data_IF_484738557611
#
_entry.id   IF_484738557611
#
_cell.length_a   1.000
_cell.length_b   1.000
_cell.length_c   1.000
_cell.angle_alpha   90.00
_cell.angle_beta   90.00
_cell.angle_gamma   90.00
#
_symmetry.space_group_name_H-M   'P 1'
#
loop_
_entity.id
_entity.type
_entity.pdbx_description
1 polymer ?
#
# COMPACT_ATOMS: atom_id res chain seq x y z
N UNK A 1 7.54 2.21 17.37
CA UNK A 1 6.04 1.15 17.68
C UNK A 1 5.33 1.99 18.91
N UNK A 2 5.45 2.37 19.73
CA UNK A 2 5.07 3.32 20.83
C UNK A 2 4.20 4.00 20.52
N UNK A 3 4.47 5.39 19.83
CA UNK A 3 3.88 6.09 19.54
C UNK A 3 2.50 6.15 18.40
N UNK A 4 2.95 5.21 17.65
CA UNK A 4 2.11 4.91 16.10
C UNK A 4 0.68 4.12 16.82
N UNK A 5 1.27 3.32 17.98
CA UNK A 5 0.07 2.80 19.02
C UNK A 5 -0.91 3.84 19.58
N UNK A 6 0.03 4.97 20.20
CA UNK A 6 -0.76 5.43 21.41
C UNK A 6 -0.91 6.81 20.73
N UNK A 7 -0.96 7.18 19.88
CA UNK A 7 -0.97 8.57 18.98
C UNK A 7 -0.31 8.82 17.50
N UNK A 8 -1.39 7.89 17.12
CA UNK A 8 -1.31 7.37 15.56
C UNK A 8 -0.64 8.81 14.90
N UNK A 9 -2.48 9.27 14.89
CA UNK A 9 -2.36 10.24 14.39
C UNK A 9 -1.75 12.00 14.14
N UNK A 10 -0.38 11.34 15.11
CA UNK A 10 0.31 12.39 15.62
C UNK A 10 1.81 12.23 14.22
N UNK A 11 1.57 11.05 13.38
CA UNK A 11 2.59 10.99 12.66
C UNK A 11 1.76 10.94 11.00
N UNK A 12 3.19 12.05 10.29
CA UNK A 12 2.63 12.09 9.24
C UNK A 12 3.76 11.45 8.24
N UNK A 13 4.97 11.46 8.18
CA UNK A 13 5.57 10.64 7.51
C UNK A 13 6.75 10.03 8.23
N UNK A 14 6.96 8.65 8.03
CA UNK A 14 8.06 7.84 8.80
C UNK A 14 9.27 7.13 7.54
N UNK A 15 10.61 7.81 8.53
CA UNK A 15 12.08 6.95 6.93
C UNK A 15 12.45 6.03 8.24
N UNK A 16 12.29 4.99 7.69
CA UNK A 16 13.41 3.81 8.54
C UNK A 16 14.51 3.01 7.71
N UNK A 17 15.05 2.37 8.42
CA UNK A 17 15.91 1.16 7.67
C UNK A 17 14.56 -0.30 7.10
N UNK A 18 15.31 -0.65 6.01
CA UNK A 18 14.76 -1.47 5.99
C UNK A 18 13.61 -3.00 6.64
N UNK A 19 14.36 -3.49 7.89
CA UNK A 19 13.68 -4.05 8.83
C UNK A 19 12.98 -3.52 9.56
N UNK A 20 12.84 -1.90 10.18
CA UNK A 20 12.03 -1.04 10.98
C UNK A 20 11.07 -1.07 10.19
N UNK A 21 10.96 -0.92 8.81
CA UNK A 21 10.01 0.01 7.75
C UNK A 21 9.03 -1.43 7.91
N UNK A 22 9.70 -2.55 7.56
CA UNK A 22 8.77 -3.51 7.56
C UNK A 22 7.80 -4.09 8.86
N UNK A 23 8.34 -4.22 9.63
CA UNK A 23 7.68 -4.04 10.83
C UNK A 23 6.51 -3.42 11.50
N UNK A 24 7.27 -1.87 10.75
CA UNK A 24 6.29 -0.21 11.37
C UNK A 24 4.75 -0.32 10.21
N UNK A 25 5.14 -0.96 9.14
CA UNK A 25 4.32 -0.73 8.18
C UNK A 25 3.15 -1.69 7.92
N UNK A 26 3.19 -2.85 8.47
CA UNK A 26 2.27 -3.84 9.01
C UNK A 26 1.92 -3.30 10.10
N UNK A 27 2.00 -2.57 11.35
CA UNK A 27 1.47 -2.46 12.39
C UNK A 27 0.87 -0.70 11.72
N UNK A 28 0.99 -0.02 10.93
CA UNK A 28 0.28 1.02 10.15
C UNK A 28 -0.81 0.08 9.83
N UNK A 29 -0.51 -0.60 8.59
CA UNK A 29 -1.65 -1.29 7.98
C UNK A 29 -2.61 -2.10 8.93
N UNK A 30 -2.25 -2.58 9.64
CA UNK A 30 -3.15 -2.97 10.84
C UNK A 30 -3.77 -2.31 11.66
N UNK A 31 -2.85 -0.98 12.49
CA UNK A 31 -3.73 -0.21 12.83
C UNK A 31 -4.96 0.81 12.59
N UNK A 32 -4.59 0.53 10.74
CA UNK A 32 -5.57 1.49 9.77
C UNK A 32 -6.95 0.37 9.41
N UNK A 33 -7.20 -0.54 9.85
CA UNK A 33 -8.24 -1.43 10.07
C UNK A 33 -7.84 -2.87 9.46
N UNK A 34 -7.49 -2.60 8.29
CA UNK A 34 -7.04 -3.90 7.73
C UNK A 34 -5.38 -3.91 7.15
N UNK A 35 -4.84 -5.24 6.97
CA UNK A 35 -3.98 -5.34 6.09
C UNK A 35 -3.71 -5.48 4.74
N UNK A 36 -5.56 -5.99 4.48
CA UNK A 36 -5.62 -6.39 2.93
C UNK A 36 -5.89 -5.33 1.88
N UNK A 37 -5.63 -3.36 2.88
CA UNK A 37 -6.11 -2.58 1.70
C UNK A 37 -5.04 -1.79 1.63
N UNK A 38 -3.59 -1.70 2.54
CA UNK A 38 -2.43 -1.82 2.62
C UNK A 38 -1.86 -1.60 0.87
N UNK A 39 -1.20 -0.43 0.19
CA UNK A 39 -0.74 -0.63 -1.40
C UNK A 39 0.67 -0.34 -0.84
N UNK A 40 1.77 -0.25 -1.75
CA UNK A 40 2.96 -0.42 -2.27
C UNK A 40 3.82 -0.08 -2.85
N UNK A 41 4.69 0.49 -2.68
CA UNK A 41 5.81 0.86 -3.97
C UNK A 41 7.12 0.59 -3.74
N UNK A 42 7.78 -0.06 -4.87
CA UNK A 42 9.13 0.15 -4.66
C UNK A 42 9.82 0.72 -5.80
N UNK A 43 10.33 1.62 -5.31
CA UNK A 43 10.87 2.81 -6.21
C UNK A 43 12.19 2.74 -6.39
N UNK A 44 12.61 3.00 -7.90
CA UNK A 44 13.73 3.30 -8.48
C UNK A 44 13.97 5.08 -8.70
N UNK A 45 14.03 5.70 -7.67
CA UNK A 45 14.05 7.45 -8.05
C UNK A 45 15.15 7.75 -9.07
N UNK A 46 16.16 7.35 -9.34
CA UNK A 46 16.69 7.92 -11.05
C UNK A 46 15.46 7.35 -12.20
N UNK A 47 14.39 6.75 -12.05
CA UNK A 47 13.40 5.99 -12.61
C UNK A 47 14.25 5.36 -13.89
N UNK A 48 15.81 4.76 -13.65
CA UNK A 48 16.74 3.81 -14.86
C UNK A 48 15.90 2.91 -14.67
N UNK A 49 15.21 1.94 -14.07
CA UNK A 49 14.70 1.03 -14.06
C UNK A 49 13.05 0.97 -13.67
N UNK A 50 12.37 0.37 -14.24
CA UNK A 50 10.75 0.22 -13.79
C UNK A 50 10.61 -0.22 -12.36
N UNK A 51 9.61 0.64 -11.44
CA UNK A 51 9.59 0.87 -10.19
C UNK A 51 8.30 -0.32 -10.42
N UNK A 52 8.31 -0.99 -9.14
CA UNK A 52 7.22 -2.35 -9.04
C UNK A 52 6.27 -1.83 -7.88
N UNK A 53 5.18 -2.40 -7.89
CA UNK A 53 3.89 -1.51 -7.14
C UNK A 53 2.95 -3.08 -6.84
N UNK A 54 2.60 -3.28 -5.60
CA UNK A 54 2.03 -4.60 -4.69
C UNK A 54 1.17 -4.17 -3.48
N UNK A 55 -0.20 -4.60 -3.50
CA UNK A 55 -0.46 -4.54 -2.11
C UNK A 55 0.18 -5.20 -1.32
N UNK A 56 -0.19 -4.92 -0.19
CA UNK A 56 0.90 -5.57 1.38
C UNK A 56 0.46 -7.21 1.50
N UNK A 57 -1.25 -7.25 1.08
CA UNK A 57 -0.93 -8.33 1.89
C UNK A 57 -0.37 -9.43 0.74
N UNK A 58 -0.38 -11.07 1.27
CA UNK A 58 0.32 -12.01 0.96
C UNK A 58 -1.12 -12.62 -0.22
N UNK A 59 -0.44 -14.14 -0.21
CA UNK A 59 -1.16 -14.56 -1.78
C UNK A 59 -2.48 -15.03 -1.25
N UNK A 60 -2.79 -15.39 0.11
CA UNK A 60 -3.78 -15.90 0.64
C UNK A 60 -4.52 -17.30 0.25
N UNK A 61 -3.04 -18.40 -0.10
CA UNK A 61 -3.75 -19.48 -0.74
C UNK A 61 -4.99 -20.28 -0.61
N UNK A 62 -5.55 -20.41 0.75
CA UNK A 62 -6.48 -21.17 1.31
C UNK A 62 -7.85 -20.25 0.90
N UNK A 63 -7.78 -19.48 0.09
CA UNK A 63 -8.98 -18.52 -0.72
C UNK A 63 -9.01 -18.69 -2.36
N UNK A 64 -7.69 -18.77 -2.79
CA UNK A 64 -7.06 -19.22 -4.08
C UNK A 64 -9.18 -20.03 -4.64
N UNK A 65 -9.20 -18.87 -5.76
CA UNK A 65 -10.53 -19.87 -7.03
C UNK A 65 -11.57 -19.40 -6.50
N UNK A 66 -11.85 -18.73 -4.97
CA UNK A 66 -13.24 -18.96 -4.70
C UNK A 66 -13.87 -17.49 -4.66
N UNK A 67 -13.26 -16.49 -5.42
CA UNK A 67 -14.26 -14.86 -5.69
C UNK A 67 -14.11 -14.33 -4.56
N UNK A 68 -13.64 -14.60 -3.37
CA UNK A 68 -13.43 -13.88 -2.17
C UNK A 68 -12.44 -12.77 -1.58
N UNK A 69 -11.62 -12.80 -2.35
CA UNK A 69 -10.15 -11.92 -1.68
C UNK A 69 -11.04 -10.53 -2.01
N UNK A 70 -10.43 -9.47 -1.46
CA UNK A 70 -10.43 -8.48 -1.53
C UNK A 70 -9.46 -7.71 -2.54
N UNK A 71 -10.56 -6.82 -3.83
CA UNK A 71 -9.19 -6.30 -4.30
C UNK A 71 -8.82 -4.87 -4.14
N UNK A 72 -9.46 -4.57 -3.31
CA UNK A 72 -9.23 -2.83 -2.95
C UNK A 72 -7.98 -2.23 -3.04
N UNK A 73 -6.95 -3.54 -2.38
CA UNK A 73 -5.25 -2.93 -1.73
C UNK A 73 -4.60 -3.02 -2.99
N UNK A 74 -5.11 -4.20 -4.32
CA UNK A 74 -4.68 -4.12 -5.43
C UNK A 74 -4.73 -2.44 -6.66
N UNK A 75 -6.15 -1.91 -5.93
CA UNK A 75 -6.58 -1.18 -6.79
C UNK A 75 -6.17 0.38 -6.61
N UNK A 76 -6.25 0.53 -4.90
CA UNK A 76 -4.91 1.67 -4.91
C UNK A 76 -3.51 1.32 -5.06
N UNK A 77 -2.95 0.57 -4.90
CA UNK A 77 -1.46 0.10 -5.70
C UNK A 77 -1.55 0.53 -6.56
N UNK A 78 -2.70 0.15 -7.65
CA UNK A 78 -2.93 0.49 -9.35
C UNK A 78 -2.77 1.87 -9.08
N UNK A 79 -3.40 2.62 -8.19
CA UNK A 79 -3.62 4.14 -8.98
C UNK A 79 -2.41 4.65 -7.94
N UNK A 80 -1.72 4.18 -6.96
CA UNK A 80 -0.14 4.62 -7.17
C UNK A 80 0.68 4.93 -8.31
N UNK A 81 0.53 3.44 -8.83
CA UNK A 81 0.96 3.09 -9.90
C UNK A 81 1.09 4.34 -10.81
N UNK A 82 -0.39 4.43 -11.42
CA UNK A 82 -0.60 5.67 -12.33
C UNK A 82 0.33 6.69 -12.20
N UNK A 83 -0.32 7.26 -10.51
CA UNK A 83 0.29 8.45 -10.35
C UNK A 83 1.55 8.48 -10.77
N UNK A 84 2.67 7.85 -10.77
CA UNK A 84 4.00 7.30 -10.13
C UNK A 84 4.06 7.39 -12.07
N UNK A 85 3.55 6.95 -12.88
CA UNK A 85 3.78 7.24 -14.44
C UNK A 85 3.33 8.38 -15.08
N UNK A 86 2.60 9.26 -13.93
CA UNK A 86 2.39 10.42 -14.70
C UNK A 86 0.84 10.46 -15.11
N UNK A 87 -0.17 9.53 -15.32
CA UNK A 87 -1.25 9.28 -15.68
C UNK A 87 -2.40 10.00 -14.58
N UNK A 88 -2.36 10.67 -13.86
CA UNK A 88 -3.16 11.34 -12.75
C UNK A 88 -4.35 11.51 -12.45
N UNK A 89 -4.75 11.93 -13.76
CA UNK A 89 -6.40 11.51 -14.09
C UNK A 89 -7.23 10.14 -14.04
N UNK A 90 -6.30 9.05 -14.61
CA UNK A 90 -6.69 7.59 -14.60
C UNK A 90 -6.43 7.23 -12.84
N UNK A 91 -5.13 7.56 -12.37
CA UNK A 91 -5.08 7.19 -10.79
C UNK A 91 -6.34 7.87 -9.95
N UNK A 92 -6.76 9.40 -10.70
CA UNK A 92 -8.00 10.14 -9.56
C UNK A 92 -9.29 9.32 -10.00
N UNK A 93 -9.07 9.32 -11.39
CA UNK A 93 -10.51 7.91 -11.32
C UNK A 93 -10.93 6.77 -10.84
N UNK A 94 -9.43 5.89 -10.69
CA UNK A 94 -9.75 4.76 -9.97
C UNK A 94 -10.06 4.91 -8.77
N UNK A 95 -9.25 6.12 -8.03
CA UNK A 95 -9.83 6.34 -6.83
C UNK A 95 -10.97 6.67 -5.89
N UNK A 96 -11.60 7.31 -6.75
CA UNK A 96 -13.08 7.48 -7.05
C UNK A 96 -13.89 6.77 -7.58
N UNK A 97 -13.72 5.85 -7.84
CA UNK A 97 -14.08 4.55 -7.50
C UNK A 97 -14.55 3.36 -6.57
N UNK A 98 -13.19 3.46 -5.84
CA UNK A 98 -12.98 2.66 -4.52
C UNK A 98 -13.28 3.19 -3.48
N UNK A 99 -13.20 4.86 -3.62
CA UNK A 99 -13.44 5.76 -1.98
C UNK A 99 -15.51 5.17 -1.94
#
# INVERSE_FOLDING_TARGET
>A
TQRMVNKPGSIDTVLATNLHADILSDLAAALGGSLGIGSTANIDPSRSRPSMFEPIHGSAFDITGKGVANPLGSFWTASLMLDHLGEQAAARRLMVAIE
#
